data_IF_833157477153
#
_entry.id   IF_833157477153
#
_cell.length_a   1.000
_cell.length_b   1.000
_cell.length_c   1.000
_cell.angle_alpha   90.00
_cell.angle_beta   90.00
_cell.angle_gamma   90.00
#
_symmetry.space_group_name_H-M   'P 1'
#
loop_
_entity.id
_entity.type
_entity.pdbx_description
1 polymer ?
#
# COMPACT_ATOMS: atom_id res chain seq x y z
N UNK A 1 61.12 76.76 -31.62
CA UNK A 1 60.71 75.76 -31.92
C UNK A 1 60.55 74.96 -30.86
N UNK A 2 59.86 74.23 -29.91
CA UNK A 2 58.88 73.39 -30.46
C UNK A 2 57.04 73.43 -29.35
N UNK A 3 56.39 73.38 -29.77
CA UNK A 3 55.39 73.07 -28.57
C UNK A 3 54.94 71.89 -29.06
N UNK A 4 54.84 71.64 -27.51
CA UNK A 4 54.65 70.17 -27.30
C UNK A 4 52.89 69.88 -27.36
N UNK A 5 52.89 68.87 -28.60
CA UNK A 5 51.13 68.68 -28.48
C UNK A 5 50.75 67.77 -27.42
N UNK A 6 49.81 68.70 -26.84
CA UNK A 6 48.83 68.31 -25.65
C UNK A 6 47.52 66.96 -26.57
N UNK A 7 47.79 65.87 -26.45
CA UNK A 7 47.13 65.01 -26.05
C UNK A 7 45.69 65.20 -25.21
N UNK A 8 44.33 65.29 -25.84
CA UNK A 8 43.44 65.44 -25.63
C UNK A 8 42.77 63.88 -25.03
N UNK A 9 42.42 63.83 -23.78
CA UNK A 9 42.12 62.61 -23.14
C UNK A 9 40.45 63.10 -23.28
N UNK A 10 39.89 62.05 -24.05
CA UNK A 10 38.19 61.72 -24.13
C UNK A 10 38.10 61.58 -22.71
N UNK A 11 36.70 61.82 -22.05
CA UNK A 11 36.46 61.40 -20.67
C UNK A 11 35.83 59.64 -20.98
N UNK A 12 35.71 58.41 -20.23
CA UNK A 12 34.99 57.73 -20.21
C UNK A 12 33.62 57.88 -20.15
N UNK A 13 32.83 56.95 -20.76
CA UNK A 13 31.14 57.42 -20.51
C UNK A 13 31.42 56.14 -19.45
N UNK A 14 30.92 55.93 -18.36
CA UNK A 14 31.00 54.96 -17.83
C UNK A 14 29.13 54.91 -17.37
N UNK A 15 28.66 53.72 -17.97
CA UNK A 15 27.86 53.00 -18.58
C UNK A 15 27.52 52.08 -17.36
N UNK A 16 26.91 52.31 -15.85
CA UNK A 16 26.46 51.99 -15.17
C UNK A 16 25.46 50.81 -15.39
N UNK A 17 26.05 49.68 -15.57
CA UNK A 17 25.04 48.39 -15.88
C UNK A 17 24.65 47.41 -14.50
N UNK A 18 24.23 48.31 -13.69
CA UNK A 18 23.67 47.98 -12.02
C UNK A 18 22.04 48.34 -12.56
N UNK A 19 21.64 47.65 -13.64
CA UNK A 19 19.71 47.04 -13.61
C UNK A 19 19.57 46.37 -12.35
N UNK A 20 18.24 46.70 -11.54
CA UNK A 20 18.03 45.74 -10.21
C UNK A 20 17.46 44.71 -11.16
N UNK A 21 18.22 43.78 -10.40
CA UNK A 21 18.24 42.11 -10.69
C UNK A 21 16.12 42.07 -10.48
N UNK A 22 15.71 41.55 -12.01
CA UNK A 22 14.10 41.41 -12.21
C UNK A 22 13.74 40.77 -10.84
N UNK A 23 12.27 40.79 -10.08
CA UNK A 23 11.53 40.45 -9.27
C UNK A 23 12.20 38.80 -9.13
N UNK A 24 12.29 37.60 -8.16
CA UNK A 24 12.45 36.96 -8.17
C UNK A 24 10.69 36.24 -8.50
N UNK A 25 10.63 34.99 -9.59
CA UNK A 25 9.38 34.60 -9.09
C UNK A 25 8.70 34.35 -8.33
N UNK A 26 7.41 34.47 -7.82
CA UNK A 26 6.74 34.49 -6.47
C UNK A 26 7.18 33.05 -6.20
N UNK A 27 7.83 32.93 -5.05
CA UNK A 27 8.21 30.75 -4.97
C UNK A 27 6.68 30.70 -4.37
N UNK A 28 6.31 29.72 -4.55
CA UNK A 28 5.01 28.38 -3.73
C UNK A 28 4.12 29.77 -2.88
N UNK A 29 2.99 30.17 -3.16
CA UNK A 29 2.51 30.46 -2.19
C UNK A 29 2.67 30.34 -0.74
N UNK A 30 3.03 31.35 0.75
CA UNK A 30 3.52 31.30 1.43
C UNK A 30 1.99 30.75 2.38
N UNK A 31 1.30 29.78 2.31
CA UNK A 31 0.39 29.60 3.44
C UNK A 31 0.50 29.98 4.80
N UNK A 32 0.10 31.03 5.12
CA UNK A 32 -0.21 31.41 6.59
C UNK A 32 -0.97 31.26 7.37
N UNK A 33 -0.52 30.12 8.23
CA UNK A 33 -1.03 29.25 9.28
C UNK A 33 -1.01 29.22 10.44
N UNK A 34 -2.22 30.14 11.65
CA UNK A 34 -2.60 30.49 12.42
C UNK A 34 -1.55 28.93 13.70
N UNK A 35 -1.04 28.93 14.69
CA UNK A 35 -0.60 27.87 15.43
C UNK A 35 -1.54 26.73 15.60
N UNK A 36 -3.21 27.47 16.21
CA UNK A 36 -4.09 27.14 16.35
C UNK A 36 -4.97 26.18 15.20
N UNK A 37 -4.47 26.47 14.16
CA UNK A 37 -4.88 25.88 12.57
C UNK A 37 -3.79 24.90 12.40
N UNK A 38 -2.39 24.97 12.63
CA UNK A 38 -1.62 23.96 12.17
C UNK A 38 -2.24 22.79 13.02
N UNK A 39 -2.49 22.92 14.82
CA UNK A 39 -2.68 22.14 15.60
C UNK A 39 -4.09 21.37 15.22
N UNK A 40 -5.06 22.10 14.93
CA UNK A 40 -6.54 21.28 13.96
C UNK A 40 -5.93 20.42 12.91
N UNK A 41 -5.60 20.52 11.87
CA UNK A 41 -4.78 20.08 10.75
C UNK A 41 -3.79 18.89 11.45
N UNK A 42 -3.37 18.99 11.72
CA UNK A 42 -2.84 17.70 12.50
C UNK A 42 -3.32 16.91 13.21
N UNK A 43 -4.33 17.06 14.31
CA UNK A 43 -5.24 16.45 14.72
C UNK A 43 -6.12 15.72 14.02
N UNK A 44 -7.03 16.25 12.83
CA UNK A 44 -7.53 15.94 11.89
C UNK A 44 -6.69 14.80 11.07
N UNK A 45 -5.55 14.92 10.18
CA UNK A 45 -4.33 14.14 9.74
C UNK A 45 -4.67 12.95 10.26
N UNK A 46 -4.08 13.34 12.20
CA UNK A 46 -3.58 12.10 12.81
C UNK A 46 -4.79 10.90 12.56
N UNK A 47 -6.09 11.79 13.02
CA UNK A 47 -7.20 11.14 13.18
C UNK A 47 -7.70 10.48 11.96
N UNK A 48 -7.42 10.91 10.46
CA UNK A 48 -7.81 10.25 9.26
C UNK A 48 -6.75 9.29 8.93
N UNK A 49 -5.60 9.38 9.47
CA UNK A 49 -4.46 8.51 9.41
C UNK A 49 -4.98 7.05 9.74
N UNK A 50 -5.37 7.40 11.84
CA UNK A 50 -5.92 6.25 12.29
C UNK A 50 -6.87 5.09 11.76
N UNK A 51 -8.37 6.04 10.82
CA UNK A 51 -8.97 5.52 10.15
C UNK A 51 -8.89 4.75 9.11
N UNK A 52 -7.91 5.47 8.22
CA UNK A 52 -7.23 4.82 7.16
C UNK A 52 -6.89 3.58 7.49
N UNK A 53 -6.10 3.27 8.35
CA UNK A 53 -5.37 2.16 8.92
C UNK A 53 -5.59 1.39 9.63
N UNK A 54 -7.25 1.61 10.29
CA UNK A 54 -8.13 0.73 10.56
C UNK A 54 -8.54 -0.10 9.56
N UNK A 55 -9.24 0.61 8.66
CA UNK A 55 -9.68 0.39 7.29
C UNK A 55 -8.99 -0.26 6.19
N UNK A 56 -7.98 -0.15 6.20
CA UNK A 56 -6.91 -0.94 5.46
C UNK A 56 -6.46 -2.36 6.71
N UNK A 57 -6.59 -2.98 7.59
CA UNK A 57 -6.79 -3.72 8.76
C UNK A 57 -7.40 -4.79 8.21
N UNK A 58 -8.75 -3.94 8.20
CA UNK A 58 -10.09 -4.96 8.57
C UNK A 58 -10.28 -5.22 6.75
N UNK A 59 -9.79 -4.38 5.52
CA UNK A 59 -9.43 -5.04 4.07
C UNK A 59 -8.60 -6.19 4.48
N UNK A 60 -7.34 -6.14 4.75
CA UNK A 60 -6.13 -7.24 5.10
C UNK A 60 -7.18 -8.63 5.55
N UNK A 61 -7.88 -8.32 6.55
CA UNK A 61 -8.59 -9.39 7.72
C UNK A 61 -9.68 -9.88 6.80
N UNK A 62 -10.38 -9.37 6.01
CA UNK A 62 -11.35 -10.11 5.48
C UNK A 62 -10.92 -10.54 4.01
N UNK A 63 -9.94 -10.10 3.23
CA UNK A 63 -9.24 -10.70 2.09
C UNK A 63 -8.80 -12.04 2.65
N UNK A 64 -8.47 -12.06 3.70
CA UNK A 64 -7.63 -13.22 4.10
C UNK A 64 -8.49 -14.06 4.48
N UNK A 65 -9.28 -14.03 4.86
CA UNK A 65 -10.67 -15.10 5.39
C UNK A 65 -11.35 -15.03 4.50
N UNK A 66 -11.33 -14.23 3.07
CA UNK A 66 -11.91 -15.09 1.86
C UNK A 66 -10.96 -15.65 1.22
N UNK A 67 -10.20 -16.07 1.17
CA UNK A 67 -8.89 -16.43 0.49
C UNK A 67 -8.99 -18.02 1.75
N UNK A 68 -8.73 -17.48 2.40
CA UNK A 68 -8.94 -19.24 3.83
C UNK A 68 -10.27 -19.90 3.19
N UNK A 69 -11.35 -19.33 2.99
CA UNK A 69 -13.19 -19.97 2.59
C UNK A 69 -12.77 -20.54 1.30
N UNK A 70 -12.22 -19.65 0.14
CA UNK A 70 -11.92 -20.41 -0.78
C UNK A 70 -11.10 -21.80 -1.05
N UNK A 71 -9.96 -21.44 -0.41
CA UNK A 71 -9.06 -22.53 -0.09
C UNK A 71 -9.46 -23.75 0.12
N UNK A 72 -10.44 -23.34 1.62
CA UNK A 72 -11.21 -24.79 2.06
C UNK A 72 -12.61 -24.93 0.91
N UNK A 73 -13.13 -24.77 0.06
CA UNK A 73 -14.07 -24.97 -0.68
C UNK A 73 -13.10 -25.99 -1.70
N UNK A 74 -12.40 -25.44 -2.01
CA UNK A 74 -11.05 -26.56 -2.84
C UNK A 74 -10.94 -27.59 -2.19
N UNK A 75 -10.42 -27.37 -1.26
CA UNK A 75 -10.22 -29.07 -0.71
C UNK A 75 -10.97 -29.47 -0.06
N UNK A 76 -12.52 -29.10 0.17
CA UNK A 76 -14.05 -29.89 0.32
C UNK A 76 -14.07 -30.76 -0.82
N UNK A 77 -13.97 -29.85 -2.06
CA UNK A 77 -14.10 -30.87 -3.48
C UNK A 77 -13.27 -31.16 -4.06
N UNK A 78 -11.79 -31.35 -3.80
CA UNK A 78 -10.80 -32.82 -3.55
C UNK A 78 -10.82 -33.83 -2.88
N UNK A 79 -11.62 -33.53 -1.84
CA UNK A 79 -12.03 -34.55 -0.69
C UNK A 79 -13.32 -35.48 -1.55
N UNK A 80 -14.04 -34.94 -1.77
CA UNK A 80 -15.32 -35.18 -2.82
C UNK A 80 -14.67 -36.34 -3.77
N UNK A 81 -14.02 -35.46 -4.80
CA UNK A 81 -13.53 -36.18 -5.71
C UNK A 81 -13.05 -37.50 -5.33
N UNK A 82 -11.71 -37.61 -4.24
CA UNK A 82 -10.98 -38.39 -4.26
C UNK A 82 -12.04 -39.39 -3.50
N UNK A 83 -13.25 -39.29 -2.95
CA UNK A 83 -14.53 -40.28 -2.67
C UNK A 83 -15.06 -41.23 -3.59
N UNK A 84 -14.91 -39.93 -4.69
CA UNK A 84 -16.02 -40.55 -5.90
C UNK A 84 -15.05 -41.72 -6.63
N UNK A 85 -13.09 -41.37 -6.92
CA UNK A 85 -12.24 -42.28 -7.70
C UNK A 85 -12.61 -43.17 -6.83
N UNK A 86 -11.94 -43.17 -5.00
CA UNK A 86 -11.99 -44.68 -4.65
C UNK A 86 -13.21 -45.45 -5.06
N UNK A 87 -14.31 -44.92 -5.15
CA UNK A 87 -15.55 -45.56 -5.26
C UNK A 87 -15.51 -46.05 -6.91
N UNK A 88 -15.08 -45.57 -7.60
CA UNK A 88 -14.86 -46.14 -8.77
C UNK A 88 -13.79 -47.03 -9.17
N UNK A 89 -12.83 -46.94 -8.07
CA UNK A 89 -11.55 -47.96 -8.30
C UNK A 89 -12.20 -49.30 -7.90
N UNK A 90 -11.08 -50.06 -8.77
CA UNK A 90 -11.07 -51.68 -8.41
C UNK A 90 -10.25 -52.12 -7.18
N UNK A 91 -10.41 -51.49 -6.14
CA UNK A 91 -9.81 -51.72 -4.82
C UNK A 91 -10.59 -52.80 -3.72
N UNK A 92 -10.39 -52.77 -2.81
CA UNK A 92 -10.98 -54.43 -1.98
C UNK A 92 -11.96 -53.49 -1.13
N UNK A 93 -12.93 -54.27 -0.79
CA UNK A 93 -14.03 -53.55 0.13
C UNK A 93 -13.64 -52.84 1.30
N UNK A 94 -12.91 -53.47 1.93
CA UNK A 94 -11.71 -53.43 2.74
C UNK A 94 -10.84 -52.14 2.94
N UNK A 95 -10.16 -51.88 2.44
CA UNK A 95 -9.04 -50.43 1.75
C UNK A 95 -10.22 -49.45 1.26
N UNK A 96 -11.56 -49.59 0.31
CA UNK A 96 -12.57 -48.31 0.36
C UNK A 96 -12.96 -47.95 1.51
N UNK A 97 -12.97 -49.01 2.40
CA UNK A 97 -14.37 -48.73 3.96
C UNK A 97 -13.06 -47.69 5.03
N UNK A 98 -11.74 -48.40 4.83
CA UNK A 98 -10.74 -47.57 5.54
C UNK A 98 -10.12 -46.01 4.86
N UNK A 99 -9.96 -46.24 3.38
CA UNK A 99 -9.99 -45.09 3.05
C UNK A 99 -10.92 -43.84 3.04
N UNK A 100 -12.24 -44.32 3.14
CA UNK A 100 -13.59 -43.70 3.34
C UNK A 100 -13.74 -43.11 4.84
N UNK A 101 -13.25 -43.54 5.72
CA UNK A 101 -13.26 -43.80 7.06
C UNK A 101 -12.10 -42.05 7.29
N UNK A 102 -10.98 -42.48 6.56
CA UNK A 102 -9.75 -41.77 6.99
C UNK A 102 -10.13 -40.22 6.37
N UNK A 103 -10.73 -39.92 5.57
CA UNK A 103 -11.55 -38.72 4.46
C UNK A 103 -12.41 -38.64 5.32
N UNK A 104 -13.32 -39.12 5.64
CA UNK A 104 -14.39 -38.24 6.93
C UNK A 104 -13.82 -38.16 7.88
N UNK A 105 -12.61 -38.26 8.67
CA UNK A 105 -12.13 -37.37 9.85
C UNK A 105 -11.35 -36.62 9.49
N UNK A 106 -10.46 -36.42 7.89
CA UNK A 106 -9.97 -35.22 7.54
C UNK A 106 -10.93 -34.35 6.92
N UNK A 107 -11.82 -34.70 6.86
CA UNK A 107 -13.23 -33.50 6.54
C UNK A 107 -13.35 -32.69 7.65
N UNK A 108 -13.95 -34.00 8.74
CA UNK A 108 -14.47 -32.92 10.01
C UNK A 108 -12.93 -32.25 10.52
N UNK A 109 -11.66 -32.92 11.14
CA UNK A 109 -10.77 -32.12 11.21
C UNK A 109 -10.49 -30.76 10.99
N UNK A 110 -10.52 -30.51 9.09
CA UNK A 110 -10.69 -29.27 8.47
C UNK A 110 -11.91 -28.22 9.29
N UNK A 111 -13.20 -29.19 8.94
CA UNK A 111 -14.64 -28.19 9.57
C UNK A 111 -14.07 -27.42 11.11
N UNK A 112 -13.56 -28.38 11.99
CA UNK A 112 -13.45 -28.35 13.37
C UNK A 112 -11.91 -27.26 13.55
N UNK A 113 -10.74 -27.16 12.91
CA UNK A 113 -10.08 -26.34 13.01
C UNK A 113 -10.04 -24.96 12.29
N UNK A 114 -11.20 -25.34 11.12
CA UNK A 114 -11.95 -23.55 10.79
C UNK A 114 -12.88 -23.09 11.98
N UNK A 115 -13.52 -23.62 12.81
CA UNK A 115 -14.21 -23.13 13.74
C UNK A 115 -12.74 -22.51 14.89
N UNK A 116 -12.39 -22.68 14.82
CA UNK A 116 -11.08 -21.91 15.90
C UNK A 116 -10.30 -20.99 15.44
N UNK A 117 -10.52 -20.39 13.57
CA UNK A 117 -9.84 -19.52 13.55
C UNK A 117 -10.85 -18.39 13.57
N UNK A 118 -12.21 -18.55 13.90
CA UNK A 118 -12.81 -17.18 13.99
C UNK A 118 -13.37 -16.91 15.82
N UNK A 119 -12.60 -17.60 15.98
CA UNK A 119 -12.70 -17.16 17.91
C UNK A 119 -11.23 -16.79 18.85
N UNK A 120 -10.98 -15.88 17.64
CA UNK A 120 -9.86 -14.57 18.31
C UNK A 120 -9.79 -13.10 17.99
#
# INVERSE_FOLDING_TARGET
MSAARQLTVTPFEFRSDFSAPAPAPMGPEKIAISISELAALLEDTRRSTLDMVRDREAKARNAAMERSSDALRIALLQIVELANTLEKASISEAVRQDAKTRIRKIASELVDGQGNLFQR
#
